data_IF_492711783860
#
_entry.id   IF_492711783860
#
_cell.length_a   1.000
_cell.length_b   1.000
_cell.length_c   1.000
_cell.angle_alpha   90.00
_cell.angle_beta   90.00
_cell.angle_gamma   90.00
#
_symmetry.space_group_name_H-M   'P 1'
#
loop_
_entity.id
_entity.type
_entity.pdbx_description
1 polymer ?
#
# COMPACT_ATOMS: atom_id res chain seq x y z
N UNK A 1 -2.81 20.68 17.46
CA UNK A 1 -2.29 20.25 15.90
C UNK A 1 -3.97 19.88 14.78
N UNK A 2 -3.37 20.36 13.79
CA UNK A 2 -4.39 20.59 12.84
C UNK A 2 -4.45 18.54 12.49
N UNK A 3 -5.92 18.19 12.74
CA UNK A 3 -5.79 16.61 12.20
C UNK A 3 -6.79 16.92 10.37
N UNK A 4 -5.33 15.95 9.71
CA UNK A 4 -5.71 15.81 8.34
C UNK A 4 -7.34 14.98 8.04
N UNK A 5 -7.51 14.87 7.12
CA UNK A 5 -8.66 14.45 6.53
C UNK A 5 -8.13 13.28 5.91
N UNK A 6 -8.88 12.14 5.46
CA UNK A 6 -8.56 11.19 4.91
C UNK A 6 -8.10 11.09 3.60
N UNK A 7 -8.77 12.13 3.08
CA UNK A 7 -8.59 12.67 1.25
C UNK A 7 -7.06 13.57 1.37
N UNK A 8 -7.11 14.17 2.67
CA UNK A 8 -5.83 15.13 2.38
C UNK A 8 -4.84 13.96 2.68
N UNK A 9 -4.75 13.29 3.29
CA UNK A 9 -3.91 11.75 3.60
C UNK A 9 -3.49 11.07 2.25
N UNK A 10 -4.34 10.41 1.06
CA UNK A 10 -4.54 10.30 0.35
C UNK A 10 -4.01 10.89 -0.40
N UNK A 11 -4.48 11.56 -0.57
CA UNK A 11 -3.65 12.85 -1.76
C UNK A 11 -1.96 13.10 -0.83
N UNK A 12 -1.25 12.85 -0.16
CA UNK A 12 -0.31 12.74 -0.30
C UNK A 12 0.66 11.75 -0.52
N UNK A 13 -0.26 10.53 -0.28
CA UNK A 13 0.14 9.45 -0.54
C UNK A 13 0.34 9.03 -1.86
N UNK A 14 -0.62 9.72 -2.77
CA UNK A 14 -0.29 9.57 -3.86
C UNK A 14 1.07 10.18 -4.87
N UNK A 15 1.87 10.58 -4.04
CA UNK A 15 2.88 11.02 -4.85
C UNK A 15 4.02 9.81 -4.65
N UNK A 16 4.01 9.05 -3.65
CA UNK A 16 4.82 7.66 -3.26
C UNK A 16 4.76 6.77 -4.01
N UNK A 17 5.85 6.72 -4.60
CA UNK A 17 5.94 5.37 -5.42
C UNK A 17 5.67 4.33 -5.24
N UNK A 18 6.04 3.79 -3.60
CA UNK A 18 6.25 2.31 -3.31
C UNK A 18 6.26 2.43 -1.44
N UNK A 19 5.62 1.59 -1.29
CA UNK A 19 4.97 1.46 -0.17
C UNK A 19 5.81 -0.07 0.42
N UNK A 20 6.69 0.04 1.71
CA UNK A 20 6.58 -0.95 2.65
C UNK A 20 5.34 -2.17 2.84
N UNK A 21 5.76 -3.33 2.44
CA UNK A 21 4.25 -3.97 2.84
C UNK A 21 5.11 -5.52 3.49
N UNK A 22 4.08 -4.76 5.15
CA UNK A 22 5.02 -6.48 5.97
C UNK A 22 3.70 -7.10 5.85
N UNK A 23 4.42 -8.54 6.18
CA UNK A 23 3.02 -9.43 5.81
C UNK A 23 3.86 -10.45 7.00
N UNK A 24 2.95 -11.54 7.72
CA UNK A 24 3.31 -12.67 8.50
C UNK A 24 3.42 -13.95 8.23
N UNK A 25 4.85 -14.28 8.14
CA UNK A 25 5.06 -15.80 7.11
C UNK A 25 4.33 -16.88 7.99
N UNK A 26 4.36 -17.90 7.35
CA UNK A 26 3.40 -18.76 7.88
C UNK A 26 4.31 -19.71 9.03
N UNK A 27 5.50 -19.50 9.34
CA UNK A 27 6.87 -19.60 10.99
C UNK A 27 6.91 -18.49 11.72
N UNK A 28 5.59 -17.52 11.45
CA UNK A 28 5.19 -16.37 12.42
C UNK A 28 5.90 -14.63 12.49
N UNK A 29 7.31 -15.27 11.28
CA UNK A 29 7.88 -14.14 11.34
C UNK A 29 7.35 -13.04 10.55
N UNK A 30 8.34 -12.07 10.65
CA UNK A 30 7.36 -10.42 9.92
C UNK A 30 8.82 -10.38 8.65
N UNK A 31 7.72 -10.48 7.17
CA UNK A 31 8.53 -10.23 6.29
C UNK A 31 8.16 -8.92 5.96
N UNK A 32 8.75 -7.70 5.00
CA UNK A 32 8.50 -6.86 4.75
C UNK A 32 9.22 -6.52 3.19
N UNK A 33 8.44 -5.91 2.57
CA UNK A 33 8.68 -6.02 0.76
C UNK A 33 8.23 -4.85 0.28
N UNK A 34 9.62 -4.43 -0.82
CA UNK A 34 9.17 -2.97 -1.08
C UNK A 34 8.04 -3.38 -2.35
N UNK A 35 6.51 -2.22 -2.69
CA UNK A 35 5.25 -2.90 -3.10
C UNK A 35 5.30 -1.23 -4.07
N UNK A 36 5.12 -1.40 -5.02
CA UNK A 36 4.67 -0.09 -6.16
C UNK A 36 3.52 -0.16 -6.06
N UNK A 37 3.05 1.25 -5.21
CA UNK A 37 1.91 1.49 -5.10
C UNK A 37 1.49 2.15 -6.62
N UNK A 38 -0.27 1.50 -7.02
CA UNK A 38 -0.72 1.85 -8.17
C UNK A 38 -0.85 3.65 -8.26
N UNK A 39 -0.81 4.43 -7.15
CA UNK A 39 -1.16 5.75 -7.46
C UNK A 39 -2.87 5.83 -6.88
N UNK A 40 -3.46 4.29 -6.68
CA UNK A 40 -4.79 4.73 -6.19
C UNK A 40 -4.95 4.26 -4.78
N UNK A 41 -4.68 5.41 -3.90
CA UNK A 41 -5.29 5.40 -2.78
C UNK A 41 -6.97 5.60 -2.83
N UNK A 42 -7.89 5.26 -2.74
CA UNK A 42 -9.57 5.70 -2.76
C UNK A 42 -9.63 6.32 -1.59
N UNK A 43 -10.41 6.99 -1.70
CA UNK A 43 -11.05 7.82 -0.73
C UNK A 43 -11.47 7.31 -0.05
N UNK A 44 -11.46 5.70 0.48
CA UNK A 44 -11.83 5.02 1.31
C UNK A 44 -10.74 4.09 1.65
N UNK A 45 -9.75 4.54 2.06
CA UNK A 45 -8.51 3.87 2.30
C UNK A 45 -8.18 2.46 2.20
N UNK A 46 -8.30 1.98 0.85
CA UNK A 46 -8.03 1.32 0.34
C UNK A 46 -6.79 1.73 -0.58
N UNK A 47 -5.70 0.50 -0.68
CA UNK A 47 -4.61 0.30 -1.39
C UNK A 47 -4.29 -0.85 -2.19
N UNK A 48 -4.19 -0.77 -3.54
CA UNK A 48 -4.11 -1.42 -4.33
C UNK A 48 -1.97 -1.55 -5.19
N UNK A 49 -2.00 -3.34 -5.01
CA UNK A 49 -0.81 -3.42 -5.40
C UNK A 49 -0.50 -4.97 -6.53
N UNK A 50 -0.82 -4.36 -7.13
CA UNK A 50 0.13 -6.14 -8.12
C UNK A 50 1.39 -7.08 -7.69
N UNK A 51 0.89 -8.32 -8.21
CA UNK A 51 2.03 -9.20 -8.04
C UNK A 51 1.71 -10.19 -8.35
N UNK A 52 2.98 -11.74 -8.11
CA UNK A 52 2.17 -12.94 -8.29
C UNK A 52 1.93 -14.17 -7.33
N UNK A 53 0.86 -15.12 -7.99
CA UNK A 53 0.81 -15.94 -7.40
C UNK A 53 1.60 -16.84 -6.80
N UNK A 54 2.47 -16.77 -7.21
CA UNK A 54 3.91 -17.46 -6.54
C UNK A 54 4.95 -17.35 -6.00
N UNK A 55 4.50 -16.00 -5.54
CA UNK A 55 5.30 -14.82 -4.34
C UNK A 55 5.08 -15.33 -2.73
N UNK A 56 5.94 -15.25 -2.29
CA UNK A 56 5.64 -15.70 -0.61
C UNK A 56 4.71 -14.49 -0.06
N UNK A 57 4.67 -13.50 -0.59
CA UNK A 57 3.63 -12.20 -0.25
C UNK A 57 1.83 -13.03 -0.64
N UNK A 58 1.85 -13.64 -0.97
CA UNK A 58 0.45 -14.13 -1.80
C UNK A 58 0.14 -15.34 -0.72
N UNK A 59 1.70 -16.16 -0.09
CA UNK A 59 1.21 -17.15 0.52
C UNK A 59 1.14 -16.87 1.89
N UNK A 60 1.56 -15.86 2.89
CA UNK A 60 1.74 -15.02 3.53
C UNK A 60 0.26 -14.68 3.92
N UNK A 61 -0.05 -13.56 2.81
CA UNK A 61 -1.67 -13.14 3.27
C UNK A 61 -2.64 -14.48 3.26
N UNK A 62 -2.43 -15.06 2.42
CA UNK A 62 -3.04 -16.42 2.45
C UNK A 62 -3.56 -17.19 3.69
N UNK A 63 -2.22 -17.30 4.64
CA UNK A 63 -1.94 -17.44 5.90
C UNK A 63 -2.77 -16.70 7.22
N UNK A 64 -2.31 -15.12 6.94
CA UNK A 64 -2.82 -14.39 8.35
C UNK A 64 -3.06 -13.19 6.98
N UNK A 65 -4.51 -12.58 6.85
CA UNK A 65 -4.89 -11.19 6.24
C UNK A 65 -4.68 -10.23 6.72
N UNK A 66 -4.28 -9.77 8.21
CA UNK A 66 -3.44 -9.22 8.75
C UNK A 66 -1.89 -8.03 7.87
N UNK A 67 -2.14 -7.16 7.48
CA UNK A 67 -0.72 -6.42 7.06
C UNK A 67 -0.61 -5.30 7.59
N UNK A 68 0.65 -4.87 7.51
CA UNK A 68 0.85 -3.32 7.48
C UNK A 68 1.82 -2.73 6.16
N UNK A 69 1.27 -1.53 6.09
CA UNK A 69 2.38 -0.83 5.29
C UNK A 69 2.66 0.36 5.50
N UNK A 70 3.78 1.11 5.24
CA UNK A 70 4.33 2.11 5.34
C UNK A 70 4.95 2.92 4.28
N UNK A 71 4.62 4.30 4.23
CA UNK A 71 5.27 4.92 3.31
C UNK A 71 6.04 6.22 3.89
N UNK A 72 7.08 6.38 2.72
CA UNK A 72 7.96 7.58 3.26
C UNK A 72 7.80 8.52 1.70
N UNK A 73 7.26 9.76 2.06
CA UNK A 73 7.31 10.69 1.52
C UNK A 73 8.97 11.11 1.16
N UNK A 74 9.39 12.37 0.00
CA UNK A 74 10.54 12.25 0.03
C UNK A 74 10.33 13.85 0.88
N UNK A 75 11.77 13.79 1.99
CA UNK A 75 12.13 14.81 2.79
C UNK A 75 12.25 16.15 1.59
N UNK A 76 11.71 17.30 2.11
CA UNK A 76 11.43 18.70 1.57
C UNK A 76 13.29 19.17 1.40
N UNK A 77 13.08 20.73 1.28
CA UNK A 77 14.07 21.08 1.44
C UNK A 77 15.03 20.93 2.98
N UNK A 78 16.53 21.49 3.17
CA UNK A 78 17.42 20.94 3.96
C UNK A 78 16.27 21.37 5.07
N UNK A 79 15.97 20.44 6.27
CA UNK A 79 15.78 20.75 7.55
C UNK A 79 14.21 20.54 7.72
N UNK A 80 13.46 19.92 6.51
CA UNK A 80 11.85 19.69 6.29
C UNK A 80 12.10 18.03 6.78
N UNK A 81 11.14 17.65 7.46
CA UNK A 81 10.51 16.31 7.48
C UNK A 81 10.27 16.02 6.73
N UNK A 82 10.20 14.68 6.32
CA UNK A 82 9.47 13.84 5.28
C UNK A 82 7.68 13.52 5.81
N UNK A 83 7.34 13.72 4.93
CA UNK A 83 5.33 12.92 4.88
C UNK A 83 5.57 11.17 5.45
N UNK A 84 5.44 10.69 6.58
CA UNK A 84 5.41 9.41 6.87
C UNK A 84 4.06 9.12 6.96
N UNK A 85 3.57 7.64 6.46
CA UNK A 85 2.29 7.19 7.13
C UNK A 85 2.47 5.46 7.48
N UNK A 86 2.03 5.03 8.39
CA UNK A 86 1.85 3.29 8.78
C UNK A 86 0.44 3.00 8.98
N UNK A 87 -0.03 1.86 8.11
CA UNK A 87 -1.33 1.43 7.45
C UNK A 87 -1.40 0.31 8.44
N UNK A 88 -2.31 -0.34 9.51
CA UNK A 88 -2.66 -1.53 9.73
C UNK A 88 -3.88 -1.72 9.12
N UNK A 89 -4.16 -2.95 8.49
CA UNK A 89 -5.07 -3.01 7.36
C UNK A 89 -5.41 -4.37 7.35
N UNK A 90 -6.50 -5.15 6.39
CA UNK A 90 -7.06 -6.64 6.00
C UNK A 90 -6.40 -6.54 4.55
N UNK A 91 -5.86 -7.74 4.62
CA UNK A 91 -5.51 -7.93 2.61
C UNK A 91 -6.09 -9.01 2.01
N UNK A 92 -6.47 -8.79 0.94
CA UNK A 92 -7.49 -9.67 -0.04
C UNK A 92 -6.27 -10.33 -1.26
N UNK A 93 -6.32 -11.02 -1.57
CA UNK A 93 -5.73 -11.85 -3.04
C UNK A 93 -7.18 -12.09 -3.99
N UNK A 94 -7.23 -10.56 -4.90
CA UNK A 94 -8.13 -10.59 -6.07
C UNK A 94 -7.16 -11.26 -7.58
N UNK A 95 -8.45 -12.10 -7.60
CA UNK A 95 -8.09 -12.89 -9.20
C UNK A 95 -9.19 -12.63 -10.14
N UNK A 96 -9.91 -11.23 -10.62
CA UNK A 96 -10.26 -11.06 -11.47
C UNK A 96 -9.66 -9.80 -12.71
N UNK A 97 -9.57 -10.14 -13.87
CA UNK A 97 -9.32 -9.56 -14.97
C UNK A 97 -10.03 -8.39 -15.21
N UNK A 98 -11.44 -8.20 -14.67
CA UNK A 98 -11.85 -6.40 -14.72
C UNK A 98 -11.21 -5.64 -13.82
N UNK A 99 -10.91 -6.25 -12.52
CA UNK A 99 -10.39 -5.37 -11.57
C UNK A 99 -8.59 -5.44 -11.53
N UNK A 100 -7.95 -6.20 -12.44
CA UNK A 100 -6.65 -5.86 -13.10
C UNK A 100 -6.94 -4.66 -14.11
N UNK A 101 -7.90 -4.74 -14.91
CA UNK A 101 -7.86 -3.53 -15.98
C UNK A 101 -8.08 -2.07 -15.31
N UNK A 102 -9.24 -1.98 -14.43
CA UNK A 102 -9.96 -0.70 -13.26
C UNK A 102 -8.55 -0.36 -12.80
N UNK A 103 -7.47 -1.17 -12.16
CA UNK A 103 -6.62 -0.76 -11.42
C UNK A 103 -5.15 -0.64 -12.48
N UNK A 104 -4.62 -1.08 -13.33
CA UNK A 104 -3.49 -1.46 -13.80
C UNK A 104 -2.93 0.42 -14.47
N UNK A 105 -1.82 0.64 -14.10
CA UNK A 105 -1.31 1.83 -14.45
C UNK A 105 -0.21 1.74 -15.33
N UNK A 106 0.02 2.26 -16.59
CA UNK A 106 1.48 2.12 -17.36
C UNK A 106 2.71 1.91 -16.57
N UNK A 107 3.31 2.79 -15.50
CA UNK A 107 4.27 3.09 -14.71
C UNK A 107 4.18 1.56 -14.09
N UNK A 108 3.20 0.55 -14.05
CA UNK A 108 3.55 -0.55 -13.93
C UNK A 108 4.30 -1.56 -14.62
N UNK A 109 4.21 -1.42 -16.18
CA UNK A 109 5.25 -1.85 -16.75
C UNK A 109 6.69 -2.05 -16.57
N UNK A 110 7.22 -1.50 -15.79
CA UNK A 110 8.29 -1.64 -15.53
C UNK A 110 8.69 -2.91 -14.74
N UNK A 111 7.59 -3.00 -14.04
CA UNK A 111 8.04 -4.20 -13.02
C UNK A 111 7.14 -5.75 -13.78
N UNK A 112 6.39 -5.50 -15.04
CA UNK A 112 5.55 -6.60 -15.66
C UNK A 112 5.25 -6.45 -16.75
N UNK A 113 6.68 -8.07 -17.52
CA UNK A 113 7.11 -7.43 -18.84
C UNK A 113 5.78 -7.63 -20.03
N UNK A 114 4.99 -8.57 -19.39
CA UNK A 114 3.49 -9.10 -20.02
C UNK A 114 2.42 -8.49 -19.68
N UNK A 115 2.60 -7.31 -19.28
CA UNK A 115 1.44 -6.12 -18.21
C UNK A 115 0.44 -7.76 -17.57
N UNK A 116 -1.05 -6.61 -18.51
CA UNK A 116 -2.37 -7.86 -17.96
C UNK A 116 -1.84 -8.97 -18.27
N UNK A 117 -1.25 -9.71 -19.13
CA UNK A 117 -0.95 -11.26 -19.81
C UNK A 117 0.18 -11.69 -18.71
N UNK A 118 0.76 -11.18 -17.91
CA UNK A 118 2.19 -11.50 -17.21
C UNK A 118 1.13 -13.09 -16.18
N UNK A 119 1.68 -14.48 -16.35
CA UNK A 119 1.22 -15.26 -15.87
C UNK A 119 0.89 -15.40 -14.57
N UNK A 120 0.50 -15.70 -13.59
CA UNK A 120 -0.66 -15.48 -12.07
C UNK A 120 -0.43 -14.35 -11.73
N UNK A 121 -0.79 -13.23 -12.58
CA UNK A 121 -0.90 -11.65 -11.92
C UNK A 121 -2.25 -12.15 -11.36
N UNK A 122 -1.85 -11.07 -9.98
CA UNK A 122 -2.99 -11.17 -8.79
C UNK A 122 -3.06 -9.63 -8.38
N UNK A 123 -3.84 -8.96 -7.81
CA UNK A 123 -4.15 -7.61 -7.41
C UNK A 123 -4.09 -7.94 -5.86
N UNK A 124 -3.57 -7.49 -4.87
CA UNK A 124 -3.93 -7.23 -3.52
C UNK A 124 -4.78 -6.40 -3.31
N UNK A 125 -5.81 -5.95 -2.47
CA UNK A 125 -6.43 -4.93 -2.03
C UNK A 125 -6.45 -4.92 -0.48
N UNK A 126 -5.91 -3.99 -0.08
CA UNK A 126 -5.31 -3.95 1.41
C UNK A 126 -6.37 -2.74 2.04
N UNK A 127 -6.96 -3.00 2.73
CA UNK A 127 -8.33 -2.11 3.11
C UNK A 127 -7.45 -1.49 5.17
N UNK A 128 -7.76 -0.37 5.29
CA UNK A 128 -7.22 0.49 6.43
C UNK A 128 -8.50 0.29 7.27
N UNK A 129 -8.02 -0.30 8.68
CA UNK A 129 -8.34 -0.37 9.68
C UNK A 129 -8.04 1.00 10.68
N UNK A 130 -6.83 0.84 10.02
CA UNK A 130 -6.00 2.44 11.19
C UNK A 130 -5.10 2.64 10.01
N UNK A 131 -5.01 4.51 10.29
CA UNK A 131 -4.05 5.01 9.57
C UNK A 131 -3.38 5.77 10.79
N UNK A 132 -1.93 6.17 11.03
CA UNK A 132 -1.27 6.84 11.62
C UNK A 132 -0.43 7.60 10.46
N UNK A 133 -0.28 9.12 10.83
CA UNK A 133 0.33 9.64 9.74
C UNK A 133 1.39 10.61 10.75
N UNK A 134 2.15 10.92 10.14
CA UNK A 134 3.23 12.26 10.46
C UNK A 134 4.01 13.05 9.39
N UNK A 135 3.45 14.29 9.53
CA UNK A 135 3.48 15.25 8.88
C UNK A 135 4.90 16.50 8.93
N UNK A 136 6.11 16.00 8.48
CA UNK A 136 7.48 16.82 9.25
C UNK A 136 6.90 16.90 11.19
N UNK A 137 7.07 18.14 11.19
CA UNK A 137 6.94 18.76 12.55
C UNK A 137 5.47 19.23 12.88
N UNK A 138 4.56 19.48 11.78
CA UNK A 138 3.59 20.27 11.64
C UNK A 138 2.07 19.85 12.21
N UNK A 139 2.61 18.03 11.81
CA UNK A 139 0.77 17.43 12.01
C UNK A 139 1.02 15.96 12.59
N UNK A 140 0.33 15.84 13.84
CA UNK A 140 0.43 14.33 13.92
C UNK A 140 -0.96 13.45 13.96
N UNK A 141 -1.80 12.71 13.75
CA UNK A 141 -2.39 12.15 14.10
C UNK A 141 -2.67 10.63 13.54
N UNK A 142 -4.62 10.38 14.00
CA UNK A 142 -4.78 9.09 13.05
C UNK A 142 -6.60 8.80 13.03
N UNK A 143 -6.21 8.27 12.19
CA UNK A 143 -7.71 7.73 11.63
C UNK A 143 -7.97 6.09 11.78
N UNK A 144 -9.12 5.67 12.31
CA UNK A 144 -9.47 4.55 12.70
C UNK A 144 -10.93 4.41 12.15
N UNK A 145 -11.00 3.01 11.27
CA UNK A 145 -12.34 2.47 10.46
C UNK A 145 -12.90 1.67 11.33
N UNK A 146 -12.47 1.35 12.91
CA UNK A 146 -13.60 0.18 13.60
C UNK A 146 -14.47 1.08 14.19
#
# INVERSE_FOLDING_TARGET
MAQMTLEQIADKMRDIDVAMLVTRTGEGQLAARPMSHSGEVEENGVCYFFTTEDTGTVADIAHDARVGLTFQGRGGIVGQRPFLVAVEGVAEVIRDRGAFEAHWRQALTRWFARDLDTEGLVLLQIRANRIHYWDGDEAEGEISFI
#
